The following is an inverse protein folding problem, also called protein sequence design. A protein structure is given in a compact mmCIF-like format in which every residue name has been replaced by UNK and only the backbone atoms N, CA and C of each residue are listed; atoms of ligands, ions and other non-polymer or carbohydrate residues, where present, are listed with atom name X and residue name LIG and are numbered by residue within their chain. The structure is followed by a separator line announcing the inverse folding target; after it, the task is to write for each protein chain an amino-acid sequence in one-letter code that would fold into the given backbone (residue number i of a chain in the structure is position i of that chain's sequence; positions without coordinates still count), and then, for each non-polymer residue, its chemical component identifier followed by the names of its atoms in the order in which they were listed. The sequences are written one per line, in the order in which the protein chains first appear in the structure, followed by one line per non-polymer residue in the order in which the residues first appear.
data_IF_831154997584
#
_entry.id   IF_831154997584
#
_cell.length_a   1.000
_cell.length_b   1.000
_cell.length_c   1.000
_cell.angle_alpha   90.00
_cell.angle_beta   90.00
_cell.angle_gamma   90.00
#
_symmetry.space_group_name_H-M   'P 1'
#
loop_
_entity.id
_entity.type
_entity.pdbx_description
1 polymer ?
#
# COMPACT_ATOMS: atom_id res chain seq x y z
N UNK A 1 -25.31 -17.86 -20.40
CA UNK A 1 -25.35 -16.48 -20.86
C UNK A 1 -24.62 -15.82 -20.26
N UNK A 2 -23.76 -14.98 -20.00
CA UNK A 2 -23.89 -13.36 -19.45
C UNK A 2 -24.72 -12.48 -20.02
N UNK A 3 -25.48 -12.00 -19.10
CA UNK A 3 -26.46 -10.90 -19.68
C UNK A 3 -25.47 -9.68 -19.95
N UNK A 4 -25.71 -9.02 -21.10
CA UNK A 4 -25.34 -7.84 -21.47
C UNK A 4 -25.43 -6.55 -20.42
N UNK A 5 -24.38 -5.70 -20.75
CA UNK A 5 -24.78 -4.21 -19.69
C UNK A 5 -25.71 -3.62 -20.45
N UNK A 6 -26.27 -3.94 -21.80
CA UNK A 6 -27.03 -3.36 -21.73
C UNK A 6 -28.68 -4.07 -21.91
N UNK A 7 -28.68 -5.61 -21.67
CA UNK A 7 -29.62 -6.10 -21.29
C UNK A 7 -30.23 -5.84 -19.64
N UNK A 8 -29.48 -5.79 -18.95
CA UNK A 8 -29.77 -5.60 -17.15
C UNK A 8 -29.92 -3.92 -17.80
N UNK A 9 -29.17 -3.07 -18.63
CA UNK A 9 -29.75 -1.83 -18.18
C UNK A 9 -31.58 -1.57 -18.96
N UNK A 10 -31.59 -2.34 -19.62
CA UNK A 10 -33.44 -2.55 -20.12
C UNK A 10 -33.83 -2.90 -19.17
N UNK A 11 -33.60 -4.07 -18.59
CA UNK A 11 -34.61 -4.31 -17.52
C UNK A 11 -34.88 -3.49 -16.47
N UNK A 12 -33.77 -2.72 -16.12
CA UNK A 12 -33.36 -1.74 -14.97
C UNK A 12 -34.69 -0.53 -15.26
N UNK A 13 -34.73 -0.19 -16.19
CA UNK A 13 -34.96 1.18 -16.58
C UNK A 13 -36.95 0.50 -16.89
N UNK A 14 -37.58 -0.22 -17.48
CA UNK A 14 -38.09 -0.69 -17.62
C UNK A 14 -38.85 -0.83 -16.06
N UNK A 15 -37.96 -1.50 -14.81
CA UNK A 15 -38.52 -1.09 -14.07
C UNK A 15 -38.94 0.08 -13.56
N UNK A 16 -37.99 0.93 -13.57
CA UNK A 16 -37.93 2.10 -12.63
C UNK A 16 -39.09 3.19 -13.41
N UNK A 17 -39.15 3.20 -14.86
CA UNK A 17 -40.10 4.35 -15.30
C UNK A 17 -40.70 3.48 -16.53
N UNK A 18 -41.69 4.65 -16.88
CA UNK A 18 -42.25 4.36 -17.82
C UNK A 18 -41.69 4.98 -19.14
N UNK A 19 -41.04 4.80 -20.03
CA UNK A 19 -40.26 4.92 -20.77
C UNK A 19 -40.85 3.99 -22.08
N UNK A 20 -40.97 4.74 -23.03
CA UNK A 20 -41.18 3.98 -24.22
C UNK A 20 -40.42 3.31 -24.81
N UNK A 21 -40.41 1.65 -25.07
CA UNK A 21 -38.60 1.03 -25.09
C UNK A 21 -37.99 1.72 -26.30
N UNK A 22 -38.81 2.14 -27.37
CA UNK A 22 -37.59 3.11 -28.57
C UNK A 22 -36.81 3.69 -27.78
N UNK A 23 -37.04 4.82 -26.86
CA UNK A 23 -36.69 5.79 -26.89
C UNK A 23 -35.22 5.39 -25.22
N UNK A 24 -35.87 4.23 -24.68
CA UNK A 24 -34.73 3.84 -23.45
C UNK A 24 -33.82 3.25 -24.01
N UNK A 25 -33.62 2.46 -25.00
CA UNK A 25 -32.66 1.70 -26.02
C UNK A 25 -31.80 2.98 -27.29
N UNK A 26 -32.26 3.82 -27.03
CA UNK A 26 -31.42 4.68 -27.67
C UNK A 26 -31.06 5.60 -26.49
N UNK A 27 -31.32 6.03 -25.67
CA UNK A 27 -30.63 6.22 -24.56
C UNK A 27 -29.63 5.66 -24.37
N UNK A 28 -29.92 4.49 -23.62
CA UNK A 28 -29.06 3.58 -23.09
C UNK A 28 -27.61 3.41 -24.71
N UNK A 29 -27.79 3.05 -25.81
CA UNK A 29 -27.06 3.03 -26.87
C UNK A 29 -25.94 4.30 -26.54
N UNK A 30 -26.55 5.54 -26.75
CA UNK A 30 -25.96 7.02 -26.85
C UNK A 30 -25.16 7.06 -25.67
N UNK A 31 -25.66 6.66 -24.51
CA UNK A 31 -24.97 6.87 -23.12
C UNK A 31 -23.85 6.08 -23.22
N UNK A 32 -23.86 4.53 -23.67
CA UNK A 32 -22.91 3.92 -23.64
C UNK A 32 -21.42 4.11 -24.53
N UNK A 33 -21.88 4.58 -25.94
CA UNK A 33 -21.29 5.38 -26.70
C UNK A 33 -20.31 6.39 -26.63
N UNK A 34 -20.95 7.36 -25.35
CA UNK A 34 -19.98 8.56 -25.28
C UNK A 34 -20.12 8.34 -23.58
N UNK A 35 -18.70 7.33 -23.64
CA UNK A 35 -18.37 7.25 -21.82
C UNK A 35 -19.21 7.80 -20.37
N UNK A 36 -20.45 6.76 -20.56
CA UNK A 36 -21.42 6.48 -19.81
C UNK A 36 -21.73 7.82 -19.52
N UNK A 37 -22.07 9.27 -20.27
CA UNK A 37 -23.05 9.91 -20.43
C UNK A 37 -23.42 10.29 -21.41
N UNK A 38 -24.78 11.07 -21.75
CA UNK A 38 -25.31 11.52 -22.79
C UNK A 38 -24.78 13.17 -22.99
N UNK A 39 -24.27 12.93 -24.52
CA UNK A 39 -23.75 14.57 -24.75
C UNK A 39 -24.85 15.45 -24.92
N UNK A 40 -24.26 16.40 -24.62
CA UNK A 40 -25.21 17.97 -24.88
C UNK A 40 -26.04 18.11 -26.07
N UNK A 41 -25.15 17.64 -27.14
CA UNK A 41 -26.44 17.44 -28.28
C UNK A 41 -27.44 16.40 -28.49
N UNK A 42 -27.06 15.34 -28.10
CA UNK A 42 -28.23 14.38 -27.52
C UNK A 42 -28.78 14.57 -26.91
N UNK A 43 -28.83 15.53 -26.01
CA UNK A 43 -29.62 15.91 -24.62
C UNK A 43 -30.63 16.60 -25.32
N UNK A 44 -30.15 17.73 -25.91
CA UNK A 44 -31.58 18.22 -27.07
C UNK A 44 -32.59 17.24 -27.51
N UNK A 45 -32.25 15.86 -28.03
CA UNK A 45 -33.33 14.56 -28.67
C UNK A 45 -34.11 14.46 -27.40
N UNK A 46 -34.13 14.33 -26.07
CA UNK A 46 -34.67 13.50 -25.44
C UNK A 46 -35.26 14.65 -24.62
N UNK A 47 -35.23 15.94 -24.65
CA UNK A 47 -35.90 16.98 -23.48
C UNK A 47 -37.30 16.66 -23.39
N UNK A 48 -38.03 15.95 -23.82
CA UNK A 48 -39.73 15.54 -23.40
C UNK A 48 -39.08 15.10 -21.97
N UNK A 49 -37.79 14.53 -21.72
CA UNK A 49 -37.32 13.46 -20.22
C UNK A 49 -37.36 14.87 -19.41
N UNK A 50 -37.38 14.80 -18.02
CA UNK A 50 -36.71 15.31 -17.02
C UNK A 50 -35.07 15.21 -16.72
N UNK A 51 -34.85 15.97 -16.16
CA UNK A 51 -33.23 16.02 -16.42
C UNK A 51 -32.54 15.25 -15.43
N UNK A 52 -33.25 14.57 -14.27
CA UNK A 52 -33.44 13.97 -12.83
C UNK A 52 -33.28 12.53 -13.73
N UNK A 53 -34.46 11.78 -14.38
CA UNK A 53 -35.08 11.11 -15.10
C UNK A 53 -33.38 10.69 -16.14
N UNK A 54 -33.10 11.79 -16.86
CA UNK A 54 -31.71 11.57 -17.74
C UNK A 54 -30.59 10.65 -16.59
N UNK A 55 -30.44 11.70 -15.74
CA UNK A 55 -29.27 11.46 -15.24
C UNK A 55 -29.50 10.19 -14.40
N UNK A 56 -30.80 9.83 -13.69
CA UNK A 56 -31.12 8.30 -13.04
C UNK A 56 -30.28 7.14 -13.98
N UNK A 57 -30.85 7.60 -15.29
CA UNK A 57 -30.80 6.46 -17.04
C UNK A 57 -29.36 6.22 -17.26
N UNK A 58 -28.58 7.53 -16.78
CA UNK A 58 -27.23 7.29 -16.63
C UNK A 58 -26.41 6.47 -15.96
N UNK A 59 -26.87 6.49 -14.71
CA UNK A 59 -26.17 5.94 -13.66
C UNK A 59 -26.81 4.43 -14.09
N UNK A 60 -28.26 4.07 -14.02
CA UNK A 60 -28.48 2.51 -14.52
C UNK A 60 -27.55 2.21 -15.31
N UNK A 61 -27.61 2.91 -16.90
CA UNK A 61 -26.42 2.50 -17.79
C UNK A 61 -24.70 1.86 -17.28
N UNK A 62 -24.55 3.13 -16.38
CA UNK A 62 -23.11 2.93 -16.03
C UNK A 62 -23.17 1.72 -15.26
N UNK A 63 -23.93 1.41 -14.39
CA UNK A 63 -24.00 0.33 -12.88
C UNK A 63 -24.56 -0.89 -14.07
N UNK A 64 -24.78 -1.47 -15.09
CA UNK A 64 -25.03 -2.30 -15.83
C UNK A 64 -24.45 -2.95 -16.12
N UNK A 65 -23.53 -2.10 -17.22
CA UNK A 65 -22.32 -2.63 -17.85
C UNK A 65 -21.41 -2.76 -17.32
N UNK A 66 -21.14 -2.39 -15.44
CA UNK A 66 -20.05 -2.85 -14.58
C UNK A 66 -20.31 -4.12 -14.17
N UNK A 67 -21.46 -4.26 -14.17
CA UNK A 67 -22.18 -5.44 -13.45
C UNK A 67 -22.00 -6.93 -14.52
N UNK A 68 -22.13 -6.51 -16.16
CA UNK A 68 -22.09 -7.03 -16.91
C UNK A 68 -20.32 -7.41 -17.23
N UNK A 69 -19.59 -6.56 -16.57
CA UNK A 69 -18.00 -7.08 -16.65
C UNK A 69 -17.74 -6.00 -17.94
N UNK A 70 -18.59 -5.50 -18.34
CA UNK A 70 -17.79 -4.65 -19.75
C UNK A 70 -17.13 -3.88 -19.32
N UNK A 71 -16.09 -3.49 -20.53
CA UNK A 71 -15.32 -1.91 -20.43
C UNK A 71 -15.78 -0.66 -20.23
N UNK A 72 -15.97 -0.22 -18.92
CA UNK A 72 -16.68 1.31 -19.33
C UNK A 72 -15.32 2.51 -18.45
N UNK A 73 -14.03 1.98 -18.88
CA UNK A 73 -12.81 3.06 -18.74
C UNK A 73 -12.44 2.97 -17.53
N UNK A 74 -11.65 3.30 -16.90
CA UNK A 74 -10.66 2.93 -16.03
C UNK A 74 -11.19 4.03 -14.87
N UNK A 75 -11.63 5.30 -14.72
CA UNK A 75 -11.91 6.25 -13.89
C UNK A 75 -13.08 6.61 -13.65
N UNK A 76 -14.17 5.65 -14.27
CA UNK A 76 -15.56 5.14 -13.97
C UNK A 76 -15.71 4.04 -13.08
N UNK A 77 -14.84 2.95 -13.35
CA UNK A 77 -14.34 1.89 -12.58
C UNK A 77 -14.27 1.83 -11.25
N UNK A 78 -13.25 2.73 -10.94
CA UNK A 78 -12.39 3.16 -10.24
C UNK A 78 -13.52 4.07 -8.75
N UNK A 79 -14.39 4.86 -9.31
CA UNK A 79 -15.31 5.68 -8.59
C UNK A 79 -16.56 4.52 -8.43
N UNK A 80 -16.85 3.48 -9.19
CA UNK A 80 -18.18 2.90 -8.74
C UNK A 80 -17.19 2.24 -7.49
N UNK A 81 -16.11 1.42 -7.48
CA UNK A 81 -15.45 0.63 -6.48
C UNK A 81 -15.21 1.02 -5.34
N UNK A 82 -15.03 2.64 -5.37
CA UNK A 82 -14.36 3.38 -4.45
C UNK A 82 -15.87 3.77 -3.74
N UNK A 83 -16.99 4.15 -4.51
CA UNK A 83 -18.75 3.68 -3.47
C UNK A 83 -18.65 2.80 -3.15
N UNK A 84 -18.70 1.47 -3.71
CA UNK A 84 -19.05 0.14 -3.14
C UNK A 84 -18.42 -0.04 -1.87
N UNK A 85 -17.10 0.61 -2.14
CA UNK A 85 -16.04 0.27 -0.44
C UNK A 85 -16.14 0.89 0.41
N UNK A 86 -16.78 2.49 0.40
CA UNK A 86 -17.41 3.24 1.25
C UNK A 86 -19.05 2.39 1.52
N UNK A 87 -19.63 2.20 0.86
CA UNK A 87 -21.01 1.31 1.44
C UNK A 87 -20.59 0.76 2.24
N UNK A 88 -19.98 -0.51 2.02
CA UNK A 88 -19.39 -1.58 2.64
C UNK A 88 -18.93 -1.62 4.09
N UNK A 89 -18.12 -0.15 4.23
CA UNK A 89 -17.82 0.37 5.56
C UNK A 89 -18.70 0.71 6.48
N UNK A 90 -19.96 1.87 5.43
CA UNK A 90 -20.84 1.78 6.46
C UNK A 90 -21.98 0.86 7.06
N UNK A 91 -22.26 0.01 6.26
CA UNK A 91 -22.73 -1.15 6.54
C UNK A 91 -21.68 -2.22 8.02
N UNK A 92 -20.56 -1.98 8.01
CA UNK A 92 -19.58 -2.43 9.24
C UNK A 92 -20.62 -1.49 10.16
N UNK A 93 -20.44 -0.47 9.61
CA UNK A 93 -20.41 0.34 11.22
C UNK A 93 -22.12 0.13 11.33
N UNK A 94 -22.80 0.30 10.66
CA UNK A 94 -24.95 -0.77 10.92
C UNK A 94 -24.79 -2.24 12.22
N UNK A 95 -23.73 -3.02 11.29
CA UNK A 95 -23.75 -3.96 12.13
C UNK A 95 -22.48 -4.61 13.17
N UNK A 96 -22.33 -3.00 13.52
CA UNK A 96 -21.40 -2.83 14.98
C UNK A 96 -20.35 -3.64 15.05
N UNK A 97 -19.46 -4.09 13.62
CA UNK A 97 -17.71 -4.26 13.36
C UNK A 97 -17.05 -3.33 13.31
N UNK A 98 -17.19 -2.17 12.82
CA UNK A 98 -17.01 -1.25 13.40
C UNK A 98 -17.49 0.06 14.78
N UNK A 99 -16.75 0.25 15.31
CA UNK A 99 -16.68 1.11 16.51
C UNK A 99 -16.30 1.86 16.57
N UNK A 100 -17.40 3.11 17.06
CA UNK A 100 -16.81 4.49 17.51
C UNK A 100 -15.70 4.02 18.68
N UNK A 101 -15.01 5.74 18.24
CA UNK A 101 -13.84 5.57 19.32
C UNK A 101 -14.29 5.45 21.08
N UNK A 102 -15.14 6.22 21.13
CA UNK A 102 -16.00 5.81 22.55
C UNK A 102 -16.69 4.29 22.93
N UNK A 103 -16.87 3.73 22.30
CA UNK A 103 -17.17 2.26 22.76
C UNK A 103 -16.16 2.12 22.63
N UNK A 104 -15.37 1.23 21.49
CA UNK A 104 -14.10 0.78 21.86
C UNK A 104 -13.70 0.79 22.98
N UNK A 105 -12.96 2.07 23.27
CA UNK A 105 -12.20 2.24 24.56
C UNK A 105 -12.94 1.93 25.74
N UNK A 106 -14.19 2.06 25.64
CA UNK A 106 -15.50 1.34 27.09
C UNK A 106 -15.04 0.06 26.62
N UNK A 107 -15.23 -0.90 25.57
CA UNK A 107 -14.56 -2.23 25.14
C UNK A 107 -13.55 -2.73 25.98
N UNK A 108 -12.53 -2.10 25.44
CA UNK A 108 -10.93 -2.87 25.75
C UNK A 108 -10.79 -2.28 27.15
N UNK A 109 -11.36 -1.28 28.02
CA UNK A 109 -11.22 -0.71 29.26
C UNK A 109 -10.15 -0.11 29.60
N UNK A 110 -9.94 1.02 28.05
CA UNK A 110 -8.51 1.91 28.45
C UNK A 110 -8.92 3.43 28.13
N UNK A 111 -8.22 4.21 28.98
CA UNK A 111 -8.62 5.42 28.66
C UNK A 111 -7.85 6.31 27.54
N UNK A 112 -7.68 7.12 27.14
CA UNK A 112 -7.58 8.25 26.06
C UNK A 112 -6.22 8.28 25.74
N UNK A 113 -5.33 8.38 26.71
CA UNK A 113 -3.97 8.50 26.41
C UNK A 113 -3.35 6.84 26.44
N UNK A 114 -3.77 6.00 26.74
CA UNK A 114 -3.36 4.77 26.82
C UNK A 114 -3.88 3.93 25.41
N UNK A 115 -4.91 4.43 24.82
CA UNK A 115 -5.65 4.52 23.45
C UNK A 115 -4.36 5.05 22.05
N UNK A 116 -4.73 6.48 22.65
CA UNK A 116 -3.26 7.06 21.72
C UNK A 116 -2.42 6.02 21.48
N UNK A 117 -1.89 5.34 22.79
CA UNK A 117 -0.74 5.11 22.88
C UNK A 117 -0.80 3.40 21.90
N UNK A 118 -1.63 3.11 22.18
CA UNK A 118 -1.84 1.67 21.97
C UNK A 118 -1.92 1.78 19.81
N UNK A 119 -2.22 2.89 19.81
CA UNK A 119 -2.51 3.22 18.12
C UNK A 119 -1.12 3.64 17.84
N UNK A 120 -0.42 4.41 17.89
CA UNK A 120 1.18 4.92 18.07
C UNK A 120 2.15 3.72 17.96
N UNK A 121 2.06 2.86 18.73
CA UNK A 121 2.81 1.83 18.96
C UNK A 121 2.38 0.57 17.87
N UNK A 122 1.41 0.43 16.68
CA UNK A 122 0.86 0.07 15.98
C UNK A 122 -0.02 -1.35 16.49
N UNK A 123 -0.20 -1.12 18.10
CA UNK A 123 -0.98 -1.93 18.89
C UNK A 123 -2.47 -2.24 18.00
N UNK A 124 -3.31 -1.29 18.01
CA UNK A 124 -4.57 -1.19 17.47
C UNK A 124 -4.75 -0.32 16.27
N UNK A 125 -5.28 -0.08 15.44
CA UNK A 125 -5.74 0.39 14.13
C UNK A 125 -7.00 0.93 13.95
N UNK A 126 -7.43 2.66 13.88
CA UNK A 126 -8.37 2.88 13.36
C UNK A 126 -8.72 3.23 11.65
N UNK A 127 -9.66 2.70 11.28
CA UNK A 127 -10.25 2.78 10.04
C UNK A 127 -11.17 4.16 9.43
N UNK A 128 -10.75 5.03 8.45
CA UNK A 128 -11.59 5.95 8.39
C UNK A 128 -12.70 5.74 7.46
N UNK A 129 -14.06 5.96 7.98
CA UNK A 129 -14.90 6.12 7.35
C UNK A 129 -15.88 7.27 7.42
N UNK A 130 -16.10 8.32 6.07
CA UNK A 130 -16.57 9.33 5.76
C UNK A 130 -15.84 10.61 6.76
N UNK A 131 -14.29 10.57 6.64
CA UNK A 131 -13.53 11.31 7.26
C UNK A 131 -13.99 11.00 8.83
N UNK A 132 -14.26 9.99 9.32
CA UNK A 132 -14.58 9.68 10.47
C UNK A 132 -13.66 8.59 11.64
N UNK A 133 -13.14 8.55 12.03
CA UNK A 133 -12.21 7.39 12.46
C UNK A 133 -13.36 7.04 13.49
N UNK A 134 -13.06 5.27 12.93
CA UNK A 134 -14.07 3.68 13.45
C UNK A 134 -13.13 2.62 14.16
N UNK A 135 -12.81 1.80 14.92
CA UNK A 135 -11.76 0.72 15.35
C UNK A 135 -12.67 -0.10 14.84
N UNK A 136 -11.79 -1.50 14.55
CA UNK A 136 -12.64 -3.08 14.42
C UNK A 136 -12.83 -3.43 15.40
N UNK A 137 -14.42 -3.66 15.39
CA UNK A 137 -14.59 -4.40 16.85
C UNK A 137 -13.61 -6.08 17.40
N UNK A 138 -13.82 -6.56 16.45
CA UNK A 138 -12.38 -7.66 16.41
C UNK A 138 -11.21 -7.35 17.54
N UNK A 139 -10.86 -6.27 17.34
CA UNK A 139 -9.69 -5.53 18.21
C UNK A 139 -9.65 -5.75 19.94
N UNK A 140 -11.56 -5.11 20.36
CA UNK A 140 -11.98 -5.63 21.65
C UNK A 140 -12.59 -6.44 21.89
N UNK A 141 -12.70 -7.67 21.44
CA UNK A 141 -13.27 -8.97 21.29
C UNK A 141 -12.35 -9.58 22.36
N UNK A 142 -13.31 -10.21 23.89
CA UNK A 142 -12.92 -10.54 25.09
C UNK A 142 -12.48 -11.56 24.76
N UNK A 143 -13.09 -12.43 23.90
CA UNK A 143 -12.23 -14.15 24.01
C UNK A 143 -11.26 -13.98 23.04
N UNK A 144 -10.42 -13.26 22.65
CA UNK A 144 -9.34 -13.40 21.70
C UNK A 144 -8.11 -13.02 22.77
N UNK A 145 -7.08 -13.57 22.17
CA UNK A 145 -5.96 -13.58 23.15
C UNK A 145 -5.28 -12.38 22.53
N UNK A 146 -5.73 -11.20 23.69
CA UNK A 146 -5.37 -9.76 23.54
C UNK A 146 -3.87 -9.63 22.58
N UNK A 147 -2.96 -9.72 23.96
CA UNK A 147 -1.64 -9.70 23.90
C UNK A 147 -0.75 -10.10 22.40
N UNK A 148 -1.29 -11.42 22.47
CA UNK A 148 -0.89 -11.84 20.60
C UNK A 148 -1.68 -11.23 19.40
N UNK A 149 -2.76 -10.64 19.67
CA UNK A 149 -3.27 -10.02 18.33
C UNK A 149 -2.43 -8.89 18.39
N UNK A 150 -2.18 -8.22 19.66
CA UNK A 150 -1.66 -6.45 19.42
C UNK A 150 -0.20 -6.52 19.03
N UNK A 151 0.39 -7.96 19.24
CA UNK A 151 1.64 -8.59 18.24
C UNK A 151 1.51 -8.72 17.08
N UNK A 152 0.49 -9.55 16.61
CA UNK A 152 -0.27 -9.63 14.88
C UNK A 152 -0.44 -8.15 14.39
N UNK A 153 -1.10 -7.22 15.08
CA UNK A 153 -1.40 -5.55 14.46
C UNK A 153 0.19 -5.16 14.16
N UNK A 154 0.58 -5.06 15.57
CA UNK A 154 2.36 -4.54 15.21
C UNK A 154 3.01 -5.06 14.12
N UNK A 155 3.01 -6.74 13.75
CA UNK A 155 3.79 -6.87 12.52
C UNK A 155 3.01 -6.50 11.31
N UNK A 156 1.87 -6.62 11.27
CA UNK A 156 0.88 -6.02 10.19
C UNK A 156 1.03 -4.06 9.67
N UNK A 157 1.48 -3.36 10.81
CA UNK A 157 1.21 -2.31 11.03
C UNK A 157 1.72 -1.59 9.40
N UNK A 158 2.58 -2.17 8.68
CA UNK A 158 3.21 -1.24 7.26
C UNK A 158 2.02 -1.36 5.88
N UNK A 159 0.91 -2.19 6.55
CA UNK A 159 -0.09 -2.11 5.53
C UNK A 159 -1.19 -1.40 5.69
N UNK A 160 -2.47 -0.79 4.61
CA UNK A 160 -3.15 0.12 5.11
C UNK A 160 -4.52 -0.46 6.53
N UNK A 161 -5.67 0.35 7.27
CA UNK A 161 -6.01 -0.24 8.08
C UNK A 161 -7.32 -1.10 7.24
N UNK A 162 -7.55 -1.55 6.13
CA UNK A 162 -8.50 -1.64 5.77
C UNK A 162 -7.93 -2.89 5.48
N UNK A 163 -6.84 -3.22 4.99
CA UNK A 163 -6.05 -3.88 4.45
C UNK A 163 -5.42 -5.23 5.46
N UNK A 164 -5.29 -4.34 6.90
CA UNK A 164 -4.89 -5.02 8.28
C UNK A 164 -6.04 -5.83 9.36
N UNK A 165 -7.44 -5.26 8.40
CA UNK A 165 -9.05 -5.73 9.19
C UNK A 165 -8.73 -7.26 8.31
N UNK A 166 -8.77 -6.98 6.88
CA UNK A 166 -9.06 -8.12 5.89
C UNK A 166 -8.02 -9.19 6.41
N UNK A 167 -6.91 -8.71 6.72
CA UNK A 167 -5.41 -9.83 7.40
C UNK A 167 -5.85 -10.87 8.28
N UNK A 168 -6.67 -10.06 9.28
CA UNK A 168 -7.06 -10.75 10.38
C UNK A 168 -8.19 -11.56 10.45
N UNK A 169 -9.03 -10.77 9.45
CA UNK A 169 -10.41 -11.68 9.67
C UNK A 169 -10.84 -12.65 8.47
N UNK A 170 -10.35 -12.70 7.42
CA UNK A 170 -10.37 -13.01 6.25
C UNK A 170 -9.42 -14.46 6.35
N UNK A 171 -10.19 -15.43 5.81
CA UNK A 171 -9.59 -16.93 5.34
C UNK A 171 -8.68 -16.64 4.84
N UNK A 172 -6.75 -17.20 5.09
CA UNK A 172 -5.83 -17.71 4.25
C UNK A 172 -5.26 -18.46 3.85
N UNK A 173 -5.09 -18.44 2.49
CA UNK A 173 -4.72 -20.20 1.72
C UNK A 173 -3.13 -20.49 2.55
N UNK A 174 -2.16 -19.54 3.06
CA UNK A 174 -1.27 -19.51 3.57
C UNK A 174 -1.28 -20.40 4.99
N UNK A 175 -2.30 -20.22 6.16
CA UNK A 175 -2.98 -20.42 6.82
C UNK A 175 -3.50 -21.75 6.83
N UNK A 176 -3.64 -22.38 5.70
CA UNK A 176 -5.08 -23.58 5.45
C UNK A 176 -6.26 -23.11 5.36
N UNK A 177 -6.40 -22.06 4.76
CA UNK A 177 -7.88 -21.63 5.01
C UNK A 177 -8.29 -20.80 6.40
N UNK A 178 -7.31 -20.95 7.56
CA UNK A 178 -8.24 -20.78 8.84
C UNK A 178 -7.49 -19.50 8.83
N UNK A 179 -8.25 -18.35 9.47
CA UNK A 179 -8.10 -16.53 9.96
C UNK A 179 -7.06 -16.69 10.59
N UNK A 180 -6.52 -15.74 11.02
CA UNK A 180 -5.46 -15.67 11.95
C UNK A 180 -5.71 -15.82 13.52
N UNK A 181 -7.03 -14.89 13.25
CA UNK A 181 -7.31 -14.50 14.80
C UNK A 181 -8.34 -15.92 15.71
N UNK A 182 -8.45 -17.02 14.48
CA UNK A 182 -8.66 -17.80 15.15
C UNK A 182 -7.48 -18.97 15.79
N UNK A 183 -6.07 -18.66 15.34
CA UNK A 183 -4.71 -18.96 15.70
C UNK A 183 -4.22 -18.57 16.71
N UNK A 184 -4.62 -17.63 17.37
CA UNK A 184 -4.29 -17.10 18.75
C UNK A 184 -3.83 -17.66 19.90
N UNK A 185 -4.55 -18.75 19.88
CA UNK A 185 -4.14 -19.35 21.10
C UNK A 185 -3.16 -20.53 21.51
N UNK A 186 -3.34 -21.21 20.19
CA UNK A 186 -2.16 -22.08 20.55
C UNK A 186 -0.89 -21.56 20.15
N UNK A 187 0.53 -22.33 20.53
CA UNK A 187 2.05 -21.70 20.73
C UNK A 187 2.22 -21.42 18.86
N UNK A 188 1.77 -23.34 18.56
CA UNK A 188 2.31 -23.35 16.85
C UNK A 188 1.86 -23.10 16.23
N UNK A 189 0.40 -22.28 15.56
CA UNK A 189 -0.31 -21.98 15.27
C UNK A 189 -0.01 -20.62 15.43
N UNK A 190 0.13 -19.90 16.23
CA UNK A 190 0.70 -18.45 16.65
C UNK A 190 2.23 -18.31 16.20
N UNK A 191 2.96 -18.77 16.17
CA UNK A 191 4.42 -18.88 15.48
C UNK A 191 3.98 -18.87 13.83
N UNK A 192 3.12 -20.13 13.60
CA UNK A 192 2.67 -19.51 11.70
C UNK A 192 2.15 -18.56 11.14
N UNK A 193 1.19 -17.66 12.39
CA UNK A 193 0.72 -16.91 12.03
C UNK A 193 1.62 -15.31 12.17
N UNK A 194 2.69 -15.95 12.78
CA UNK A 194 3.58 -14.25 13.40
C UNK A 194 4.39 -14.53 12.00
N UNK A 195 4.88 -15.76 11.47
CA UNK A 195 5.76 -15.55 10.45
C UNK A 195 5.12 -15.39 8.92
N UNK A 196 3.92 -15.70 8.36
CA UNK A 196 3.07 -15.22 7.76
C UNK A 196 2.66 -13.73 7.68
N UNK A 197 1.96 -13.11 9.10
CA UNK A 197 2.16 -12.34 8.91
C UNK A 197 3.56 -11.07 8.63
N UNK A 198 4.74 -11.68 8.97
CA UNK A 198 5.75 -11.22 8.62
C UNK A 198 5.91 -11.14 7.35
N UNK A 199 5.99 -11.71 6.42
CA UNK A 199 6.20 -12.49 4.79
C UNK A 199 5.15 -11.10 4.51
N UNK A 200 3.76 -11.58 4.76
CA UNK A 200 2.76 -10.53 4.02
C UNK A 200 2.86 -9.32 4.46
N UNK A 201 3.27 -8.69 5.26
CA UNK A 201 3.39 -7.15 6.07
C UNK A 201 4.63 -6.84 5.15
N UNK A 202 5.94 -7.55 4.35
CA UNK A 202 7.04 -7.28 3.88
C UNK A 202 6.55 -6.52 2.53
N UNK A 203 5.13 -7.24 2.12
CA UNK A 203 4.97 -6.51 0.57
C UNK A 203 4.35 -5.45 0.38
N UNK A 204 4.24 -4.75 1.24
CA UNK A 204 3.32 -3.09 2.02
C UNK A 204 4.71 -1.95 1.63
N UNK A 205 5.68 -1.96 1.62
CA UNK A 205 6.98 -1.59 1.77
C UNK A 205 7.79 -2.03 1.09
N UNK A 206 8.76 -0.86 0.41
CA UNK A 206 9.70 -1.32 -0.63
C UNK A 206 11.39 -0.35 -0.33
N UNK A 207 12.15 -1.01 0.25
CA UNK A 207 13.71 -0.10 0.17
C UNK A 207 14.03 -0.28 -1.00
N UNK A 208 14.48 1.24 -1.05
CA UNK A 208 15.06 0.93 -2.72
C UNK A 208 16.69 2.00 -2.27
N UNK A 209 17.28 1.28 -3.00
CA UNK A 209 18.94 1.74 -2.77
C UNK A 209 19.11 2.36 -4.27
N UNK A 210 19.77 3.70 -4.39
CA UNK A 210 19.43 4.26 -5.51
C UNK A 210 21.03 5.12 -5.35
N UNK A 211 22.07 4.76 -6.64
CA UNK A 211 23.52 5.09 -6.75
C UNK A 211 23.38 6.17 -7.99
N UNK A 212 24.58 6.93 -7.40
CA UNK A 212 24.39 8.75 -8.50
C UNK A 212 26.10 8.52 -8.68
N UNK A 213 27.16 9.21 -9.58
CA UNK A 213 27.76 9.59 -9.69
C UNK A 213 27.78 10.51 -8.79
N UNK A 214 29.33 10.89 -8.17
CA UNK A 214 29.91 12.17 -7.76
C UNK A 214 29.02 12.13 -6.03
N UNK A 215 29.53 13.36 -5.67
CA UNK A 215 28.96 13.66 -3.89
C UNK A 215 27.84 14.34 -4.36
N UNK A 216 26.80 13.86 -3.76
CA UNK A 216 25.56 14.31 -3.07
C UNK A 216 25.07 14.80 -1.77
N UNK A 217 24.56 15.46 -2.29
CA UNK A 217 23.56 15.54 -0.39
C UNK A 217 22.13 15.48 -0.54
N UNK A 218 21.58 15.58 -2.14
CA UNK A 218 20.27 14.91 -2.17
C UNK A 218 20.17 14.33 -3.11
N UNK A 219 19.01 13.93 -3.61
CA UNK A 219 19.01 13.06 -4.87
C UNK A 219 19.28 13.75 -6.05
N UNK A 220 19.65 13.68 -7.40
CA UNK A 220 20.08 14.76 -7.97
C UNK A 220 19.23 14.70 -8.92
N UNK A 221 18.89 15.88 -10.40
CA UNK A 221 17.91 15.56 -10.56
C UNK A 221 18.02 15.80 -11.97
N UNK A 222 19.45 16.12 -12.37
CA UNK A 222 19.97 16.25 -13.48
C UNK A 222 21.21 15.43 -13.98
N UNK A 223 21.55 14.01 -12.93
CA UNK A 223 22.14 13.29 -13.10
C UNK A 223 21.95 11.83 -13.13
N UNK A 224 22.29 11.10 -14.16
CA UNK A 224 21.55 9.88 -14.63
C UNK A 224 22.42 8.92 -13.64
N UNK A 225 21.07 7.82 -13.04
CA UNK A 225 21.45 7.17 -12.00
C UNK A 225 22.30 5.81 -12.25
N UNK A 226 23.00 5.50 -11.33
CA UNK A 226 24.33 4.47 -12.26
C UNK A 226 23.79 2.76 -11.67
N UNK A 227 22.70 3.17 -11.20
CA UNK A 227 22.06 1.58 -10.42
C UNK A 227 20.98 1.83 -9.37
N UNK A 228 19.67 0.94 -9.41
CA UNK A 228 19.19 0.95 -8.49
C UNK A 228 19.24 -0.69 -8.09
N UNK A 229 18.73 -0.65 -6.73
CA UNK A 229 18.75 -1.79 -6.33
C UNK A 229 17.10 -1.87 -5.40
N UNK A 230 15.97 -3.02 -5.04
CA UNK A 230 15.02 -2.55 -4.70
C UNK A 230 14.68 -4.25 -3.31
N UNK A 231 13.89 -4.10 -2.52
CA UNK A 231 13.09 -5.16 -2.00
C UNK A 231 12.04 -4.83 -0.92
N UNK A 232 10.80 -5.91 -1.34
CA UNK A 232 9.80 -5.75 -0.45
C UNK A 232 10.38 -6.07 0.93
N UNK A 233 10.17 -5.30 1.57
CA UNK A 233 10.99 -5.26 2.98
C UNK A 233 9.93 -4.18 4.06
N UNK A 234 9.56 -5.05 5.72
CA UNK A 234 8.82 -4.55 6.76
C UNK A 234 9.84 -3.22 6.91
N UNK A 235 9.93 -1.63 7.05
CA UNK A 235 9.67 -0.44 7.39
C UNK A 235 10.67 -0.50 8.72
N UNK A 236 10.32 -1.44 9.65
CA UNK A 236 10.06 -1.62 11.19
C UNK A 236 12.02 -2.16 11.23
N UNK A 237 12.30 -2.82 10.18
CA UNK A 237 13.73 -3.41 10.54
C UNK A 237 14.94 -2.50 9.95
N UNK A 238 15.83 -2.79 10.87
CA UNK A 238 16.96 -1.59 10.99
C UNK A 238 16.88 -0.89 9.55
N UNK A 239 17.58 -0.14 9.17
CA UNK A 239 17.93 0.70 7.88
C UNK A 239 19.09 0.29 7.17
N UNK A 240 19.72 -0.06 7.61
CA UNK A 240 20.85 -1.25 7.42
C UNK A 240 21.02 -2.86 6.82
N UNK A 241 19.84 -2.80 7.87
CA UNK A 241 19.71 -4.82 7.20
C UNK A 241 18.93 -4.57 5.96
N UNK A 242 17.88 -3.58 5.57
CA UNK A 242 16.98 -3.35 4.71
C UNK A 242 17.91 -2.92 3.60
N UNK A 243 18.88 -1.86 3.34
CA UNK A 243 19.61 -1.62 2.46
C UNK A 243 20.36 -2.38 2.26
N UNK A 244 21.04 -3.35 3.18
CA UNK A 244 21.97 -4.45 2.71
C UNK A 244 20.98 -5.77 2.10
N UNK A 245 19.49 -6.24 2.62
CA UNK A 245 18.92 -7.37 1.80
C UNK A 245 18.40 -6.12 0.19
N UNK A 246 18.26 -5.17 0.27
CA UNK A 246 17.59 -4.90 -1.32
C UNK A 246 18.98 -4.94 -2.66
N UNK A 247 20.68 -4.69 -1.88
CA UNK A 247 21.57 -5.15 -2.65
C UNK A 247 22.16 -6.23 -3.27
N UNK A 248 21.60 -7.20 -2.06
CA UNK A 248 21.82 -8.90 -2.37
C UNK A 248 20.98 -9.35 -2.65
N UNK A 249 19.54 -9.12 -2.68
CA UNK A 249 17.86 -9.72 -3.12
C UNK A 249 18.45 -9.44 -4.47
N UNK A 250 18.90 -10.56 -5.38
CA UNK A 250 19.00 -10.56 -7.22
C UNK A 250 17.14 -10.17 -7.78
N UNK A 251 16.54 -9.47 -7.12
CA UNK A 251 15.16 -9.79 -7.87
C UNK A 251 14.73 -8.46 -8.07
N UNK A 252 15.69 -7.19 -7.95
CA UNK A 252 15.20 -5.93 -8.47
C UNK A 252 16.28 -4.67 -8.55
N UNK A 253 17.17 -5.63 -9.13
CA UNK A 253 18.62 -4.78 -9.60
C UNK A 253 18.68 -4.02 -11.12
N UNK A 254 19.06 -2.79 -11.67
CA UNK A 254 19.07 -2.23 -12.64
C UNK A 254 20.23 -0.98 -12.67
N UNK A 255 20.94 -0.91 -13.64
CA UNK A 255 20.79 -2.04 -14.44
C UNK A 255 21.53 -2.93 -14.34
N UNK A 256 21.77 -4.44 -14.96
CA UNK A 256 22.35 -5.74 -15.07
C UNK A 256 23.52 -5.40 -15.47
N UNK A 257 24.87 -5.55 -15.02
CA UNK A 257 26.14 -5.16 -15.28
C UNK A 257 26.91 -5.57 -16.64
N UNK A 258 27.91 -4.94 -17.46
CA UNK A 258 29.00 -4.48 -16.98
C UNK A 258 28.07 -3.00 -16.10
N UNK A 259 28.75 -2.80 -14.86
CA UNK A 259 29.21 -1.41 -14.46
C UNK A 259 29.98 -0.42 -14.99
N UNK A 260 29.63 0.59 -14.90
CA UNK A 260 30.90 1.72 -15.32
C UNK A 260 31.78 2.04 -14.19
N UNK A 261 32.90 2.24 -14.76
CA UNK A 261 33.74 2.67 -13.44
C UNK A 261 33.60 4.10 -13.15
N UNK A 262 33.47 4.09 -11.38
CA UNK A 262 32.58 5.14 -10.50
C UNK A 262 33.97 5.06 -9.24
N UNK A 263 34.92 5.69 -9.19
CA UNK A 263 35.36 5.89 -7.86
C UNK A 263 34.58 6.80 -6.66
N UNK A 264 33.92 7.36 -6.97
CA UNK A 264 33.40 8.53 -6.65
C UNK A 264 31.79 8.44 -6.74
N UNK A 265 30.97 8.45 -5.98
CA UNK A 265 29.48 7.71 -5.99
C UNK A 265 28.30 8.31 -4.92
N UNK A 266 27.45 8.53 -4.56
CA UNK A 266 26.68 8.58 -3.77
C UNK A 266 25.51 7.45 -3.78
N UNK A 267 25.02 6.84 -2.26
CA UNK A 267 24.18 6.33 -2.62
C UNK A 267 22.53 6.58 -1.29
N UNK A 268 21.75 6.69 -1.82
CA UNK A 268 20.83 6.78 -1.27
C UNK A 268 19.74 5.96 -0.80
N UNK A 269 19.37 5.74 0.46
CA UNK A 269 18.58 4.76 0.70
C UNK A 269 17.45 5.37 0.53
N UNK A 270 15.99 4.94 0.53
CA UNK A 270 14.18 5.44 0.33
C UNK A 270 13.55 3.88 1.12
N UNK A 271 12.48 4.30 1.67
CA UNK A 271 11.34 3.40 2.05
C UNK A 271 9.96 4.01 1.02
N UNK A 272 9.28 3.44 0.43
CA UNK A 272 8.29 3.40 -0.49
C UNK A 272 7.19 2.47 -0.19
N UNK A 273 6.03 3.17 0.68
CA UNK A 273 4.57 2.05 1.10
C UNK A 273 3.98 1.85 -0.28
N UNK A 274 3.44 0.68 -0.25
CA UNK A 274 2.12 0.71 -1.26
C UNK A 274 1.05 1.53 -1.59
N UNK A 275 1.16 2.45 -2.81
CA UNK A 275 0.35 3.31 -2.71
C UNK A 275 0.46 4.42 -2.54
N UNK A 276 2.00 5.21 -2.40
CA UNK A 276 2.81 6.34 -2.01
C UNK A 276 3.13 6.70 -3.50
N UNK A 277 3.06 7.48 -4.23
CA UNK A 277 3.69 8.30 -5.39
C UNK A 277 5.04 8.36 -4.70
N UNK A 278 5.60 9.24 -3.48
CA UNK A 278 6.43 10.08 -3.45
C UNK A 278 7.75 8.99 -2.35
N UNK A 279 8.85 8.44 -2.63
CA UNK A 279 9.44 7.45 -1.74
C UNK A 279 9.95 8.54 -0.48
N UNK A 280 10.22 7.98 0.42
CA UNK A 280 10.46 8.88 2.08
C UNK A 280 11.88 8.88 1.90
N UNK A 281 12.83 9.48 2.12
CA UNK A 281 14.16 9.12 1.71
C UNK A 281 14.67 8.84 3.38
N UNK A 282 15.44 8.08 3.62
CA UNK A 282 15.66 7.62 4.61
C UNK A 282 17.07 7.63 4.86
N UNK A 283 18.34 7.43 4.09
CA UNK A 283 19.59 7.58 4.11
C UNK A 283 19.92 7.98 3.01
N UNK A 284 21.42 8.59 2.90
CA UNK A 284 22.73 9.08 2.77
C UNK A 284 24.02 8.95 2.59
N UNK A 285 24.76 7.98 1.59
CA UNK A 285 26.15 7.84 1.94
C UNK A 285 27.09 8.52 0.94
N UNK A 286 28.04 9.26 1.10
CA UNK A 286 28.80 9.57 -0.10
C UNK A 286 30.02 8.62 -0.09
N UNK A 287 30.77 7.74 -1.16
CA UNK A 287 31.56 7.02 -0.63
C UNK A 287 32.79 7.61 -2.01
N UNK A 288 33.35 7.18 -1.70
CA UNK A 288 35.25 7.82 -2.66
C UNK A 288 36.17 6.88 -2.06
N UNK A 289 36.53 6.30 -2.96
CA UNK A 289 37.35 5.19 -3.38
C UNK A 289 39.04 5.87 -3.36
N UNK A 290 39.76 5.64 -2.95
CA UNK A 290 40.94 6.15 -3.12
C UNK A 290 42.17 5.44 -2.61
N UNK A 291 42.52 4.32 -4.37
CA UNK A 291 43.56 3.16 -4.11
C UNK A 291 42.77 2.07 -3.12
N UNK A 292 43.44 1.75 -2.33
CA UNK A 292 43.25 0.59 -1.51
C UNK A 292 42.11 0.69 -0.15
N UNK A 293 41.75 2.05 -0.43
CA UNK A 293 40.74 2.45 1.03
C UNK A 293 39.65 2.95 0.37
N UNK A 294 38.39 3.28 1.66
CA UNK A 294 37.28 3.51 1.14
C UNK A 294 36.65 4.51 1.29
N UNK A 295 36.48 5.51 1.86
CA UNK A 295 36.19 6.73 2.57
C UNK A 295 34.56 6.64 2.55
N UNK A 296 33.92 6.93 3.64
CA UNK A 296 32.00 7.06 3.81
C UNK A 296 31.96 7.82 4.65
N UNK A 297 31.58 8.83 4.38
CA UNK A 297 30.62 9.97 5.00
C UNK A 297 28.83 9.90 4.84
N UNK A 298 28.51 9.77 5.98
CA UNK A 298 27.13 9.73 6.25
C UNK A 298 26.11 11.09 6.63
N UNK A 299 25.78 11.56 5.22
CA UNK A 299 24.95 12.92 5.12
C UNK A 299 23.92 13.38 6.08
N UNK A 300 22.67 12.11 5.85
CA UNK A 300 21.61 11.99 6.38
C UNK A 300 21.01 10.94 6.34
N UNK A 301 20.57 10.53 8.21
CA UNK A 301 19.85 9.41 8.50
C UNK A 301 19.24 9.87 10.01
N UNK A 302 18.21 9.65 10.38
CA UNK A 302 17.33 10.15 11.46
C UNK A 302 18.55 9.36 12.44
N UNK A 303 18.68 10.38 13.14
CA UNK A 303 19.60 10.40 14.58
C UNK A 303 21.18 10.02 14.34
N UNK A 304 21.49 10.44 13.36
CA UNK A 304 22.82 10.35 12.71
C UNK A 304 24.05 11.21 12.93
N UNK A 305 25.04 11.50 13.73
CA UNK A 305 26.03 13.04 13.87
C UNK A 305 26.49 12.48 11.93
N UNK A 306 27.02 13.39 11.80
CA UNK A 306 27.61 13.43 10.54
C UNK A 306 28.89 12.92 10.56
N UNK A 307 29.72 11.55 10.35
CA UNK A 307 30.71 10.60 10.72
C UNK A 307 31.29 10.17 9.54
N UNK A 308 32.89 10.29 9.06
CA UNK A 308 33.64 10.39 8.11
C UNK A 308 34.21 9.01 8.19
N UNK A 309 34.27 8.14 8.04
CA UNK A 309 35.18 7.03 8.07
C UNK A 309 35.91 6.01 6.90
N UNK A 310 37.06 5.68 7.42
CA UNK A 310 37.32 4.93 6.58
C UNK A 310 37.85 2.99 6.30
N UNK A 311 37.37 2.50 5.40
CA UNK A 311 37.49 1.11 5.29
C UNK A 311 38.37 0.40 4.65
N UNK A 312 38.67 -0.60 4.57
CA UNK A 312 39.99 -1.36 3.23
C UNK A 312 38.72 -1.50 1.76
N UNK A 313 38.98 -1.27 0.96
CA UNK A 313 38.72 -1.27 -0.23
C UNK A 313 38.61 -3.20 -0.50
N UNK A 314 39.29 -3.73 -0.15
CA UNK A 314 39.36 -5.29 -0.65
C UNK A 314 39.67 -5.45 -2.08
N UNK A 315 39.11 -6.81 -2.58
CA UNK A 315 39.32 -7.25 -3.84
C UNK A 315 37.97 -6.81 -4.53
N UNK A 316 37.09 -5.62 -4.27
CA UNK A 316 36.19 -5.60 -5.04
C UNK A 316 36.32 -4.48 -6.42
N UNK A 317 35.45 -5.28 -7.36
CA UNK A 317 35.98 -4.26 -8.66
C UNK A 317 35.24 -3.79 -9.18
N UNK A 318 33.64 -3.64 -8.37
CA UNK A 318 32.99 -2.48 -8.90
C UNK A 318 32.36 -1.62 -7.66
N UNK A 319 31.78 -0.32 -8.32
CA UNK A 319 30.45 0.52 -7.37
C UNK A 319 29.80 -0.09 -6.49
N UNK A 320 29.51 -1.11 -7.32
CA UNK A 320 27.70 -1.56 -6.64
C UNK A 320 28.56 -2.87 -5.77
N UNK A 321 29.58 -3.82 -5.82
CA UNK A 321 31.16 -4.36 -4.61
C UNK A 321 31.34 -3.44 -3.90
N UNK A 322 31.36 -1.99 -3.81
CA UNK A 322 32.15 -1.20 -2.94
C UNK A 322 31.03 -0.86 -2.05
N UNK A 323 29.72 -0.35 -2.56
CA UNK A 323 28.58 -0.59 -1.92
C UNK A 323 27.84 -1.34 -1.13
N UNK A 324 28.17 -2.47 -1.71
CA UNK A 324 27.67 -3.68 -1.04
C UNK A 324 28.37 -3.56 0.57
N UNK A 325 29.68 -3.89 0.34
CA UNK A 325 30.64 -3.82 1.63
C UNK A 325 30.35 -2.42 2.31
N UNK A 326 30.19 -1.15 2.01
CA UNK A 326 29.80 -0.39 3.14
C UNK A 326 28.62 -0.79 3.75
N UNK A 327 27.87 -1.22 2.87
CA UNK A 327 26.60 -1.20 3.58
C UNK A 327 26.83 -2.42 4.65
N UNK A 328 27.21 -3.15 4.44
CA UNK A 328 28.00 -4.42 5.68
C UNK A 328 28.39 -3.72 6.43
N UNK A 329 29.45 -2.96 6.52
CA UNK A 329 29.96 -2.69 7.91
C UNK A 329 29.09 -1.60 8.41
N UNK A 330 28.57 -0.32 7.89
CA UNK A 330 27.36 0.47 8.80
C UNK A 330 26.09 -0.83 9.49
N UNK A 331 26.15 -1.94 8.44
CA UNK A 331 25.26 -3.15 9.62
C UNK A 331 25.55 -3.51 11.06
N UNK A 332 27.01 -4.01 10.44
CA UNK A 332 28.06 -4.56 11.73
C UNK A 332 27.94 -2.97 13.10
N UNK A 333 28.23 -1.79 12.30
CA UNK A 333 28.34 -0.91 13.46
C UNK A 333 27.16 -0.19 14.13
N UNK A 334 26.19 -0.91 13.67
CA UNK A 334 24.50 -0.50 14.38
C UNK A 334 24.56 -2.05 15.25
N UNK A 335 24.54 -2.80 14.38
CA UNK A 335 24.55 -4.18 15.92
C UNK A 335 25.27 -4.53 16.81
N UNK A 336 26.63 -3.62 17.02
CA UNK A 336 27.25 -2.85 18.08
C UNK A 336 27.54 -2.10 19.50
N UNK A 337 26.18 -1.33 18.83
CA UNK A 337 25.68 -0.49 19.74
C UNK A 337 24.33 -0.71 20.17
#
# INVERSE_FOLDING_TARGET
MTESGWDIAMRRIDSEFDVPQFVASSLVRKIAANKFRLSTVDRSKFQKLPDEVIARIEQIVRESYLEAGEDVGGDILREHLWQQALRARRDMIASEELLTPTEFKKRIGVREKRLARLIEEGSVFGVDVDETEYFPALLADPSLNRKRLQTICRIIFPAEPMSRLGFLSSPRGSLGGRRPVEMLDDDVDFKSVRRIAAAWAAEWSRTIVKMYKGEHQREPSDVERLYTAMAEIDPRRPLWERASEALHSHGYEWPLGPYPEARIFTLFVEQQAVGDSTPIPEACVQILVVGELVRIRIVAAPGSTLNSQTIAAGKHKTFVDVAKQVIAHLLALSAGR
#
